data_IF_566742106872
#
_entry.id   IF_566742106872
#
_cell.length_a   1.000
_cell.length_b   1.000
_cell.length_c   1.000
_cell.angle_alpha   90.00
_cell.angle_beta   90.00
_cell.angle_gamma   90.00
#
_symmetry.space_group_name_H-M   'P 1'
#
loop_
_entity.id
_entity.type
_entity.pdbx_description
1 polymer ?
#
# COMPACT_ATOMS: atom_id res chain seq x y z
N UNK A 1 17.84 12.51 14.16
CA UNK A 1 17.15 11.39 13.23
C UNK A 1 16.06 12.13 12.82
N UNK A 2 15.94 12.09 11.39
CA UNK A 2 14.79 12.36 10.71
C UNK A 2 14.07 11.19 9.88
N UNK A 3 12.94 11.88 10.48
CA UNK A 3 11.82 10.70 10.02
C UNK A 3 11.33 10.15 8.93
N UNK A 4 12.50 10.71 7.71
CA UNK A 4 12.56 10.07 6.12
C UNK A 4 12.40 8.90 6.19
N UNK A 5 13.31 8.31 6.80
CA UNK A 5 13.25 6.53 6.88
C UNK A 5 11.94 5.97 7.45
N UNK A 6 10.90 6.68 8.17
CA UNK A 6 9.66 5.75 8.24
C UNK A 6 8.97 6.10 7.54
N UNK A 7 9.29 7.14 6.83
CA UNK A 7 7.97 7.58 5.66
C UNK A 7 8.29 7.02 4.79
N UNK A 8 9.65 6.23 4.11
CA UNK A 8 10.02 5.60 2.83
C UNK A 8 8.92 4.21 3.39
N UNK A 9 9.47 3.85 4.69
CA UNK A 9 8.80 2.06 5.17
C UNK A 9 7.10 2.18 5.03
N UNK A 10 6.46 3.65 5.87
CA UNK A 10 5.11 3.79 5.84
C UNK A 10 4.47 3.99 4.51
N UNK A 11 4.99 4.47 3.20
CA UNK A 11 4.84 4.83 1.78
C UNK A 11 4.32 2.94 1.45
N UNK A 12 5.81 2.55 1.18
CA UNK A 12 5.49 1.21 1.03
C UNK A 12 4.33 0.02 1.48
N UNK A 13 4.70 0.30 2.88
CA UNK A 13 3.13 -0.02 3.63
C UNK A 13 2.00 0.16 3.11
N UNK A 14 1.96 1.32 3.16
CA UNK A 14 0.62 2.29 2.83
C UNK A 14 0.15 1.48 1.13
N UNK A 15 1.02 1.62 0.56
CA UNK A 15 0.58 1.41 -1.15
C UNK A 15 0.57 -0.79 -1.10
N UNK A 16 0.85 -1.18 -0.14
CA UNK A 16 0.62 -2.55 -0.43
C UNK A 16 -0.45 -3.07 0.37
N UNK A 17 -0.88 -2.11 1.43
CA UNK A 17 -2.23 -2.77 2.35
C UNK A 17 -3.00 -2.01 0.92
N UNK A 18 -3.16 -1.04 0.77
CA UNK A 18 -4.05 -0.15 -0.30
C UNK A 18 -4.42 -0.88 -1.49
N UNK A 19 -3.02 -1.54 -2.18
CA UNK A 19 -3.43 -2.62 -3.35
C UNK A 19 -4.12 -3.73 -3.02
N UNK A 20 -4.03 -4.46 -2.23
CA UNK A 20 -4.47 -5.81 -1.39
C UNK A 20 -6.17 -5.54 -1.03
N UNK A 21 -6.26 -4.46 -0.36
CA UNK A 21 -7.54 -4.05 -0.36
C UNK A 21 -8.69 -3.62 -1.44
N UNK A 22 -8.25 -2.40 -2.35
CA UNK A 22 -8.43 -2.36 -3.81
C UNK A 22 -8.79 -3.75 -4.24
N UNK A 23 -7.62 -5.07 -4.26
CA UNK A 23 -8.04 -5.62 -5.05
C UNK A 23 -8.99 -6.56 -4.51
N UNK A 24 -9.02 -6.97 -3.12
CA UNK A 24 -10.42 -8.09 -2.29
C UNK A 24 -11.50 -7.18 -2.75
N UNK A 25 -11.83 -5.97 -3.02
CA UNK A 25 -13.10 -5.67 -3.07
C UNK A 25 -13.50 -5.10 -4.42
N UNK A 26 -12.84 -5.48 -5.17
CA UNK A 26 -13.25 -5.24 -6.53
C UNK A 26 -12.67 -6.60 -7.51
N UNK A 27 -13.21 -7.86 -7.65
CA UNK A 27 -12.81 -8.78 -7.92
C UNK A 27 -13.11 -9.18 -9.24
N UNK A 28 -13.70 -8.18 -10.12
CA UNK A 28 -14.17 -8.41 -11.50
C UNK A 28 -13.30 -6.96 -12.16
N UNK A 29 -12.71 -6.12 -11.68
CA UNK A 29 -12.38 -5.00 -12.16
C UNK A 29 -10.87 -5.25 -12.75
N UNK A 30 -10.43 -4.45 -14.03
CA UNK A 30 -9.71 -4.37 -14.61
C UNK A 30 -8.21 -3.91 -14.05
N UNK A 31 -7.12 -3.94 -14.30
CA UNK A 31 -5.53 -3.41 -13.60
C UNK A 31 -6.21 -1.72 -13.33
N UNK A 32 -6.33 -1.70 -14.85
CA UNK A 32 -6.30 -0.05 -14.63
C UNK A 32 -7.34 0.69 -13.81
N UNK A 33 -8.57 0.25 -13.72
CA UNK A 33 -8.98 0.89 -12.79
C UNK A 33 -8.84 0.93 -11.37
N UNK A 34 -8.24 -0.19 -11.41
CA UNK A 34 -7.75 -0.56 -9.46
C UNK A 34 -6.21 0.11 -9.29
N UNK A 35 -5.65 0.76 -10.31
CA UNK A 35 -4.20 1.18 -9.90
C UNK A 35 -4.97 2.74 -10.01
N UNK A 36 -6.15 3.34 -10.85
CA UNK A 36 -7.32 4.25 -10.19
C UNK A 36 -7.72 4.83 -8.92
N UNK A 37 -7.73 3.70 -8.73
CA UNK A 37 -8.24 3.92 -7.52
C UNK A 37 -7.77 3.46 -6.57
N UNK A 38 -6.72 2.64 -6.42
CA UNK A 38 -5.32 3.02 -5.23
C UNK A 38 -4.86 4.06 -5.32
N UNK A 39 -4.45 5.20 -6.40
CA UNK A 39 -4.02 6.29 -6.89
C UNK A 39 -4.29 7.05 -6.03
N UNK A 40 -5.81 7.14 -5.96
CA UNK A 40 -6.85 8.18 -5.42
C UNK A 40 -6.99 8.09 -3.83
N UNK A 41 -6.65 6.87 -3.45
CA UNK A 41 -6.39 6.83 -2.20
C UNK A 41 -5.45 7.35 -1.18
N UNK A 42 -4.00 6.78 -2.13
CA UNK A 42 -2.77 6.55 -1.28
C UNK A 42 -2.34 8.39 -1.78
N UNK A 43 -2.83 9.29 -2.71
CA UNK A 43 -2.55 10.13 -3.14
C UNK A 43 -2.10 11.28 -1.88
N UNK A 44 -0.83 12.13 -2.16
CA UNK A 44 -0.73 12.99 -0.73
C UNK A 44 -1.59 13.95 -0.73
N UNK A 45 -2.88 14.30 -1.42
CA UNK A 45 -3.68 15.23 -1.09
C UNK A 45 -4.97 14.59 -0.32
N UNK A 46 -5.29 13.23 -0.50
CA UNK A 46 -6.29 12.62 0.56
C UNK A 46 -5.42 12.35 1.27
N UNK A 47 -4.26 12.36 2.00
CA UNK A 47 -3.34 11.85 3.03
C UNK A 47 -3.40 12.94 3.97
N UNK A 48 -3.08 14.31 3.19
CA UNK A 48 -3.33 15.62 4.03
C UNK A 48 -4.72 15.92 4.65
N UNK A 49 -5.97 15.52 3.89
CA UNK A 49 -6.99 15.87 4.42
C UNK A 49 -7.30 14.94 5.82
N UNK A 50 -6.71 13.64 5.16
CA UNK A 50 -6.89 12.72 6.29
C UNK A 50 -6.22 12.90 7.69
N UNK A 51 -4.88 13.79 7.42
CA UNK A 51 -4.25 14.00 8.45
C UNK A 51 -5.01 15.44 8.85
N UNK A 52 -5.46 16.21 8.50
CA UNK A 52 -6.08 17.60 9.06
C UNK A 52 -7.41 16.89 10.10
N UNK A 53 -8.04 15.94 9.51
CA UNK A 53 -9.30 15.46 9.83
C UNK A 53 -9.03 15.18 11.38
N UNK A 54 -8.07 13.88 11.43
CA UNK A 54 -7.33 13.52 12.66
C UNK A 54 -6.74 14.47 13.63
N UNK A 55 -6.47 15.71 13.10
CA UNK A 55 -5.90 17.14 13.56
C UNK A 55 -4.33 16.71 14.08
N UNK A 56 -3.67 15.48 13.39
CA UNK A 56 -2.02 15.21 13.09
C UNK A 56 -1.56 16.72 13.37
N UNK A 57 -1.91 17.49 13.01
CA UNK A 57 -1.33 18.67 12.49
C UNK A 57 -0.79 19.43 13.94
N UNK A 58 -1.57 19.56 15.02
CA UNK A 58 -1.47 19.59 16.54
C UNK A 58 0.02 18.86 17.38
N UNK A 59 0.56 17.35 16.20
CA UNK A 59 1.07 16.99 17.06
C UNK A 59 2.44 17.00 16.45
N UNK A 60 2.82 17.92 15.54
CA UNK A 60 3.81 17.78 14.61
C UNK A 60 4.80 18.40 15.84
N UNK A 61 5.84 17.87 15.91
CA UNK A 61 7.32 18.29 16.89
C UNK A 61 7.66 19.29 15.59
N UNK A 62 7.45 20.69 15.20
CA UNK A 62 8.77 21.00 13.89
C UNK A 62 9.07 22.21 15.12
N UNK A 63 10.62 21.65 14.91
CA UNK A 63 11.76 22.94 15.59
C UNK A 63 11.16 24.05 15.06
N UNK A 64 11.01 25.09 15.67
CA UNK A 64 10.97 26.43 15.11
C UNK A 64 12.09 26.46 13.83
N UNK A 65 11.56 26.08 13.02
CA UNK A 65 12.63 27.23 12.11
C UNK A 65 12.48 28.66 11.90
N UNK A 66 12.46 29.20 13.26
CA UNK A 66 12.98 30.68 13.02
C UNK A 66 13.33 30.99 12.07
N UNK A 67 12.55 31.28 10.82
CA UNK A 67 13.24 32.26 9.49
C UNK A 67 12.72 33.99 10.22
N UNK A 68 14.03 33.89 11.23
CA UNK A 68 13.88 34.96 11.60
C UNK A 68 15.67 35.39 12.04
N UNK A 69 16.21 34.11 11.30
CA UNK A 69 17.86 34.58 11.40
C UNK A 69 18.36 34.62 10.07
N UNK A 70 17.46 34.99 8.98
CA UNK A 70 17.60 35.68 7.21
C UNK A 70 18.40 37.07 7.91
N UNK A 71 19.15 37.41 7.24
CA UNK A 71 20.10 38.84 8.11
C UNK A 71 19.04 40.01 8.30
N UNK A 72 18.93 40.44 9.57
CA UNK A 72 18.22 42.04 9.57
C UNK A 72 18.85 42.88 9.86
N UNK A 73 18.88 43.96 9.04
CA UNK A 73 19.85 45.04 8.69
C UNK A 73 19.04 46.11 10.30
N UNK A 74 20.40 46.56 10.65
CA UNK A 74 19.85 47.34 11.83
C UNK A 74 18.81 48.29 11.22
N UNK A 75 18.10 48.12 12.33
CA UNK A 75 16.40 49.48 12.10
C UNK A 75 15.41 48.98 11.85
N UNK A 76 14.90 47.64 11.30
CA UNK A 76 13.39 47.56 11.28
C UNK A 76 12.80 46.45 12.34
N UNK A 77 12.26 47.33 13.54
CA UNK A 77 11.70 46.13 14.05
C UNK A 77 10.46 46.04 13.55
N UNK A 78 9.31 45.23 13.34
CA UNK A 78 7.91 45.06 13.51
C UNK A 78 7.38 44.07 14.07
N UNK A 79 6.81 43.93 15.49
CA UNK A 79 6.26 43.28 16.08
C UNK A 79 4.62 42.55 14.99
N UNK A 80 5.15 41.17 14.68
CA UNK A 80 4.14 40.69 14.07
C UNK A 80 4.06 39.15 14.87
N UNK A 81 2.73 39.52 15.50
CA UNK A 81 1.80 38.05 15.87
C UNK A 81 2.51 36.42 15.33
N UNK A 82 2.19 35.84 16.27
CA UNK A 82 2.65 34.25 16.27
C UNK A 82 1.53 34.11 15.41
N UNK A 83 1.25 34.15 14.07
CA UNK A 83 0.63 33.62 13.06
C UNK A 83 0.36 32.15 13.05
N UNK A 84 -0.70 31.41 13.31
CA UNK A 84 -0.71 29.94 12.83
C UNK A 84 0.15 29.65 11.95
N UNK A 85 0.97 28.69 12.33
CA UNK A 85 1.81 27.82 11.33
C UNK A 85 1.86 27.41 10.41
N UNK A 86 1.17 27.74 9.19
CA UNK A 86 0.75 27.39 7.97
C UNK A 86 1.85 25.64 7.37
N UNK A 87 1.41 24.46 8.25
CA UNK A 87 2.26 23.81 8.08
C UNK A 87 2.30 23.05 6.34
N UNK A 88 3.41 22.58 5.66
CA UNK A 88 3.07 22.59 4.01
C UNK A 88 2.33 21.08 4.25
N UNK A 89 1.58 21.21 3.46
CA UNK A 89 0.29 20.11 2.80
C UNK A 89 1.23 18.69 2.78
N UNK A 90 2.42 18.83 1.84
CA UNK A 90 3.00 17.81 1.97
C UNK A 90 3.71 17.28 3.05
N UNK A 91 4.53 18.00 4.04
CA UNK A 91 4.76 17.36 5.69
C UNK A 91 3.57 16.33 6.63
N UNK A 92 2.52 16.97 5.84
CA UNK A 92 1.15 16.36 6.66
C UNK A 92 1.21 14.87 5.89
N UNK A 93 0.96 14.45 4.90
CA UNK A 93 1.07 13.67 3.92
C UNK A 93 2.24 12.57 4.73
N UNK A 94 3.58 13.09 4.13
CA UNK A 94 4.62 12.53 5.11
C UNK A 94 4.70 12.19 6.61
N UNK A 95 4.05 12.69 7.41
CA UNK A 95 3.70 12.93 8.45
C UNK A 95 3.01 11.10 9.05
N UNK A 96 1.92 11.08 8.26
CA UNK A 96 0.57 9.86 8.29
C UNK A 96 1.61 8.36 7.73
N UNK A 97 2.40 8.75 6.74
CA UNK A 97 2.78 7.53 6.00
C UNK A 97 4.29 7.46 7.04
N UNK A 98 5.09 8.11 7.67
CA UNK A 98 5.88 8.01 8.67
C UNK A 98 5.40 7.22 10.11
N UNK A 99 4.01 7.54 10.29
CA UNK A 99 3.20 7.12 11.69
C UNK A 99 2.94 5.78 11.61
N UNK A 100 2.76 5.79 10.26
CA UNK A 100 2.18 3.89 9.48
C UNK A 100 3.47 3.26 9.26
N UNK A 101 4.62 3.76 9.14
CA UNK A 101 5.88 3.26 9.12
C UNK A 101 6.41 2.98 10.65
N UNK A 102 6.01 3.93 11.44
CA UNK A 102 6.59 3.40 12.94
C UNK A 102 5.29 2.54 13.53
N UNK A 103 3.82 2.76 13.16
CA UNK A 103 3.29 1.43 13.76
C UNK A 103 3.52 -0.30 13.14
N UNK A 104 3.92 -0.22 11.86
CA UNK A 104 4.63 -1.31 11.63
C UNK A 104 5.13 -1.70 12.61
N UNK A 105 6.66 -0.98 12.60
CA UNK A 105 7.79 -1.49 12.97
C UNK A 105 7.37 -1.80 14.74
N UNK A 106 6.44 -1.41 15.17
CA UNK A 106 5.87 -1.88 16.92
C UNK A 106 5.15 -2.89 16.78
N UNK A 107 4.47 -3.29 16.04
CA UNK A 107 3.71 -4.34 15.63
C UNK A 107 3.18 -5.00 14.64
N UNK A 108 4.18 -4.50 13.93
CA UNK A 108 4.03 -5.44 12.55
C UNK A 108 2.31 -5.21 11.53
N UNK A 109 1.73 -5.53 10.84
CA UNK A 109 0.68 -5.64 10.12
C UNK A 109 -1.01 -4.88 10.91
N UNK A 110 -0.66 -5.60 11.74
CA UNK A 110 -2.13 -5.58 12.89
C UNK A 110 -2.47 -4.55 13.77
N UNK A 111 -1.03 -3.36 14.14
CA UNK A 111 -1.38 -2.57 13.98
C UNK A 111 -1.13 -1.36 13.22
N UNK A 112 -0.66 -1.33 12.18
CA UNK A 112 -0.86 -0.40 10.83
C UNK A 112 -2.89 -1.18 10.21
N UNK A 113 -3.41 -1.90 10.62
CA UNK A 113 -4.28 -2.16 10.51
C UNK A 113 -5.71 -1.15 11.20
N UNK A 114 -4.96 -1.29 12.36
CA UNK A 114 -5.91 -0.64 13.75
C UNK A 114 -5.76 0.74 13.18
N UNK A 115 -4.16 1.49 12.76
CA UNK A 115 -3.97 2.62 12.50
C UNK A 115 -4.55 3.26 11.33
N UNK A 116 -5.15 2.41 10.33
CA UNK A 116 -5.84 2.78 8.82
C UNK A 116 -6.95 2.72 9.12
N UNK A 117 -8.23 2.41 10.28
CA UNK A 117 -9.06 2.19 10.82
C UNK A 117 -9.55 3.37 11.46
N UNK A 118 -8.38 3.74 12.38
CA UNK A 118 -8.36 4.75 13.41
C UNK A 118 -8.56 5.98 12.42
N UNK A 119 -7.37 6.02 11.20
CA UNK A 119 -7.40 7.57 9.94
C UNK A 119 -8.97 7.25 9.21
N UNK A 120 -9.65 6.20 9.02
CA UNK A 120 -10.74 6.25 8.21
C UNK A 120 -10.37 6.55 6.77
N UNK A 121 -9.10 5.90 6.32
CA UNK A 121 -9.02 5.71 4.73
C UNK A 121 -9.39 4.97 4.09
N UNK A 122 -9.91 3.95 4.32
CA UNK A 122 -11.03 3.26 3.47
C UNK A 122 -12.52 3.72 4.24
N UNK A 123 -13.37 3.67 2.77
CA UNK A 123 -14.74 4.00 3.18
C UNK A 123 -15.73 2.99 3.79
N UNK A 124 -14.79 1.63 3.48
CA UNK A 124 -15.13 0.34 3.77
C UNK A 124 -15.14 -0.62 5.02
N UNK A 125 -15.49 -1.63 5.64
CA UNK A 125 -14.46 -1.83 6.95
C UNK A 125 -14.02 -2.97 6.31
N UNK A 126 -12.15 -2.37 7.41
CA UNK A 126 -11.27 -2.83 7.42
C UNK A 126 -11.11 -4.79 8.00
N UNK A 127 -10.79 -5.41 7.36
CA UNK A 127 -10.22 -6.74 7.78
C UNK A 127 -9.62 -6.36 9.28
N UNK A 128 -9.79 -7.16 10.34
CA UNK A 128 -9.39 -7.03 11.44
C UNK A 128 -7.93 -7.92 11.67
N UNK A 129 -7.37 -8.90 10.52
CA UNK A 129 -6.11 -9.47 10.45
C UNK A 129 -5.93 -9.48 8.54
N UNK A 130 -4.28 -9.87 8.58
CA UNK A 130 -4.15 -9.79 7.24
C UNK A 130 -4.48 -11.82 7.09
N UNK A 131 -4.77 -12.13 7.86
CA UNK A 131 -5.09 -14.03 6.69
C UNK A 131 -6.10 -13.40 5.93
N UNK A 132 -7.24 -12.52 6.63
CA UNK A 132 -8.43 -12.29 5.70
C UNK A 132 -8.46 -11.87 4.72
N UNK A 133 -7.33 -10.90 5.10
CA UNK A 133 -6.89 -10.22 3.15
C UNK A 133 -6.98 -11.51 2.40
N UNK A 134 -5.85 -12.12 2.98
CA UNK A 134 -4.86 -12.99 1.98
C UNK A 134 -6.09 -14.16 1.42
N UNK A 135 -7.15 -14.54 2.23
CA UNK A 135 -8.18 -15.45 1.81
C UNK A 135 -8.86 -15.06 0.78
N UNK A 136 -9.41 -13.32 1.12
CA UNK A 136 -10.49 -12.68 -0.14
C UNK A 136 -9.62 -12.31 -0.96
N UNK A 137 -8.34 -11.92 -1.47
CA UNK A 137 -7.50 -11.66 -2.43
C UNK A 137 -7.60 -13.25 -3.17
N UNK A 138 -7.55 -14.37 -2.25
CA UNK A 138 -7.18 -15.56 -3.06
C UNK A 138 -8.75 -15.93 -3.89
N UNK A 139 -9.89 -15.78 -3.00
CA UNK A 139 -11.04 -15.86 -3.44
C UNK A 139 -11.44 -15.24 -4.76
N UNK A 140 -11.14 -13.74 -4.60
CA UNK A 140 -11.13 -12.98 -5.34
C UNK A 140 -10.79 -13.46 -7.07
N UNK A 141 -9.42 -13.77 -6.47
CA UNK A 141 -8.27 -14.57 -7.61
C UNK A 141 -9.22 -15.78 -8.73
N UNK A 142 -9.25 -17.03 -7.40
CA UNK A 142 -9.82 -18.05 -8.27
C UNK A 142 -11.80 -17.74 -8.45
N UNK A 143 -12.46 -16.47 -8.43
CA UNK A 143 -13.70 -15.84 -8.85
C UNK A 143 -13.39 -15.81 -10.81
N UNK A 144 -12.34 -15.01 -10.48
CA UNK A 144 -12.02 -14.60 -12.19
C UNK A 144 -11.44 -16.36 -13.28
N UNK A 145 -11.71 -17.42 -12.08
CA UNK A 145 -10.90 -18.46 -12.87
C UNK A 145 -11.66 -19.94 -13.09
N UNK A 146 -11.96 -20.42 -14.50
CA UNK A 146 -13.09 -21.61 -14.69
C UNK A 146 -12.13 -22.58 -15.14
N UNK A 147 -10.86 -22.21 -14.62
CA UNK A 147 -9.63 -23.20 -15.47
C UNK A 147 -9.53 -25.05 -14.93
N UNK A 148 -10.68 -25.86 -15.71
CA UNK A 148 -9.99 -27.23 -15.48
C UNK A 148 -8.40 -27.49 -15.30
N UNK A 149 -7.60 -27.68 -13.98
CA UNK A 149 -6.48 -28.33 -13.95
C UNK A 149 -5.85 -29.73 -14.60
N UNK A 150 -6.99 -30.31 -15.16
CA UNK A 150 -6.97 -31.36 -15.60
C UNK A 150 -6.15 -31.49 -16.91
N UNK A 151 -6.08 -29.94 -17.63
CA UNK A 151 -5.79 -29.88 -19.03
C UNK A 151 -4.16 -29.29 -19.08
N UNK A 152 -3.94 -28.77 -17.76
CA UNK A 152 -2.57 -28.89 -17.98
C UNK A 152 -1.71 -29.23 -17.12
N UNK A 153 -2.06 -30.73 -16.83
CA UNK A 153 -1.30 -31.39 -15.73
C UNK A 153 0.50 -32.07 -16.33
N UNK A 154 0.69 -31.94 -17.30
CA UNK A 154 2.19 -32.11 -17.78
C UNK A 154 2.36 -30.84 -17.69
N UNK A 155 1.82 -30.04 -17.84
CA UNK A 155 3.14 -28.36 -17.34
C UNK A 155 3.02 -28.25 -16.18
N UNK A 156 2.40 -28.69 -15.22
CA UNK A 156 2.97 -28.36 -13.84
C UNK A 156 3.92 -29.37 -13.23
N UNK A 157 4.19 -30.47 -14.15
CA UNK A 157 4.94 -31.61 -13.76
C UNK A 157 5.97 -31.16 -14.28
N UNK A 158 6.35 -30.39 -15.84
CA UNK A 158 7.67 -29.89 -15.92
C UNK A 158 8.00 -28.37 -14.79
N UNK A 159 6.95 -27.95 -14.79
CA UNK A 159 7.58 -26.37 -13.96
C UNK A 159 7.88 -27.03 -12.01
N UNK A 160 6.93 -28.30 -11.71
CA UNK A 160 7.68 -28.15 -10.33
C UNK A 160 8.87 -28.85 -10.59
N UNK A 161 8.90 -30.04 -11.61
CA UNK A 161 10.63 -30.02 -11.59
C UNK A 161 11.54 -28.99 -12.04
N UNK A 162 10.73 -28.08 -12.41
CA UNK A 162 12.14 -27.19 -12.95
C UNK A 162 12.41 -25.69 -12.22
N UNK A 163 11.12 -25.86 -10.95
CA UNK A 163 11.57 -25.03 -9.42
C UNK A 163 12.03 -25.30 -9.08
N UNK A 164 12.39 -27.23 -8.71
CA UNK A 164 12.66 -28.12 -7.68
C UNK A 164 12.01 -27.96 -6.33
N UNK A 165 10.50 -27.95 -6.63
CA UNK A 165 9.24 -28.07 -5.28
C UNK A 165 9.11 -29.10 -5.94
N UNK A 166 8.97 -30.16 -5.19
CA UNK A 166 8.26 -31.81 -4.88
C UNK A 166 6.63 -31.18 -5.14
N UNK A 167 6.28 -30.46 -4.52
CA UNK A 167 5.01 -30.53 -4.61
C UNK A 167 4.30 -29.36 -3.85
N UNK A 168 3.41 -28.58 -4.79
CA UNK A 168 2.55 -27.40 -4.96
C UNK A 168 0.94 -27.70 -4.10
N UNK A 169 0.40 -26.81 -3.17
CA UNK A 169 -0.83 -26.90 -3.41
C UNK A 169 -1.41 -26.51 -4.69
N UNK A 170 -2.56 -27.63 -4.87
CA UNK A 170 -3.45 -27.07 -5.71
C UNK A 170 -3.75 -25.51 -6.30
N UNK A 171 -3.92 -24.98 -5.33
CA UNK A 171 -4.41 -24.09 -5.12
C UNK A 171 -3.37 -23.02 -5.47
N UNK A 172 -2.26 -23.24 -5.61
CA UNK A 172 -0.72 -22.01 -5.61
C UNK A 172 -0.85 -22.58 -7.42
N UNK A 173 -0.96 -23.57 -8.16
CA UNK A 173 -1.07 -24.26 -9.73
C UNK A 173 -1.72 -23.33 -10.24
N UNK A 174 -3.11 -22.75 -9.29
CA UNK A 174 -4.26 -22.10 -9.96
C UNK A 174 -3.68 -20.66 -10.19
N UNK A 175 -3.38 -20.04 -8.77
CA UNK A 175 -2.34 -18.66 -9.31
C UNK A 175 -1.20 -18.53 -9.97
N UNK A 176 -0.71 -19.71 -10.35
CA UNK A 176 0.75 -20.26 -11.47
C UNK A 176 -0.06 -20.17 -12.71
N UNK A 177 -0.76 -20.85 -12.91
CA UNK A 177 -1.48 -20.58 -13.93
C UNK A 177 -1.77 -19.15 -14.78
N UNK A 178 -2.18 -18.35 -13.91
CA UNK A 178 -2.70 -17.38 -13.90
C UNK A 178 -1.64 -16.18 -14.42
N UNK A 179 -0.59 -16.36 -14.22
CA UNK A 179 0.46 -15.83 -13.54
C UNK A 179 1.40 -15.61 -15.11
N UNK A 180 0.97 -17.18 -15.70
CA UNK A 180 2.05 -17.52 -16.96
C UNK A 180 1.25 -16.90 -17.95
N UNK A 181 -0.19 -16.76 -18.05
CA UNK A 181 -1.65 -16.74 -18.85
C UNK A 181 -1.38 -15.45 -19.51
N UNK A 182 -1.39 -15.28 -20.31
CA UNK A 182 -0.68 -13.80 -21.33
C UNK A 182 -2.32 -13.39 -21.55
N UNK A 183 -2.45 -12.11 -21.54
CA UNK A 183 -3.88 -11.26 -21.32
C UNK A 183 -4.67 -11.99 -23.17
N UNK A 184 -3.66 -12.01 -24.37
CA UNK A 184 -4.32 -12.65 -25.15
C UNK A 184 -4.87 -14.14 -25.09
N UNK A 185 -5.01 -15.13 -24.15
CA UNK A 185 -5.45 -16.21 -23.83
C UNK A 185 -6.99 -15.90 -23.54
N UNK A 186 -7.64 -16.44 -24.79
CA UNK A 186 -9.19 -16.46 -24.61
C UNK A 186 -9.80 -17.41 -23.61
N UNK A 187 -9.26 -18.35 -23.13
CA UNK A 187 -9.45 -19.36 -22.00
C UNK A 187 -10.05 -19.04 -21.05
N UNK A 188 -10.47 -18.14 -20.25
CA UNK A 188 -10.56 -18.11 -19.27
C UNK A 188 -9.76 -17.64 -18.08
N UNK A 189 -8.61 -18.04 -18.24
CA UNK A 189 -7.21 -17.92 -17.31
C UNK A 189 -6.85 -16.88 -16.38
N UNK A 190 -8.02 -16.00 -16.14
CA UNK A 190 -7.87 -14.65 -15.10
C UNK A 190 -6.97 -13.84 -15.98
N UNK A 191 -6.40 -12.97 -15.37
CA UNK A 191 -6.11 -11.66 -15.89
C UNK A 191 -4.50 -11.42 -15.69
N UNK A 192 -3.77 -11.72 -15.81
CA UNK A 192 -2.16 -11.74 -15.59
C UNK A 192 -2.08 -10.23 -14.96
N UNK A 193 -2.60 -9.34 -15.48
CA UNK A 193 -2.60 -7.84 -15.23
C UNK A 193 -3.09 -7.50 -13.79
N UNK A 194 -3.98 -8.24 -13.53
CA UNK A 194 -4.53 -7.99 -12.00
C UNK A 194 -3.75 -8.56 -10.75
N UNK A 195 -3.18 -9.74 -11.50
CA UNK A 195 -2.11 -10.28 -10.40
C UNK A 195 -0.45 -9.34 -10.67
N UNK A 196 -0.28 -9.15 -11.60
CA UNK A 196 0.70 -7.71 -11.88
C UNK A 196 0.34 -6.45 -10.95
N UNK A 197 -0.46 -6.17 -11.06
CA UNK A 197 -1.10 -5.36 -10.27
C UNK A 197 -0.85 -5.39 -8.67
N UNK A 198 -0.85 -6.63 -8.02
CA UNK A 198 -0.65 -6.56 -6.67
C UNK A 198 0.91 -7.57 -6.23
N UNK A 199 1.60 -7.80 -7.37
CA UNK A 199 3.05 -7.93 -7.25
C UNK A 199 3.86 -7.29 -7.37
N UNK A 200 3.61 -5.90 -8.02
CA UNK A 200 4.17 -4.81 -8.21
C UNK A 200 4.55 -4.07 -6.34
N UNK A 201 3.39 -4.09 -5.90
CA UNK A 201 3.08 -2.98 -4.32
C UNK A 201 4.16 -4.23 -3.45
N UNK A 202 3.86 -5.85 -3.69
CA UNK A 202 4.70 -6.56 -3.01
C UNK A 202 6.32 -6.85 -2.34
N UNK A 203 6.54 -6.46 -4.21
CA UNK A 203 7.94 -6.34 -4.44
C UNK A 203 8.99 -4.99 -4.05
N UNK A 204 8.01 -3.99 -3.84
CA UNK A 204 8.55 -3.03 -3.67
C UNK A 204 8.20 -2.52 -2.49
N UNK A 205 7.50 -3.12 -1.44
CA UNK A 205 7.23 -3.41 -0.17
C UNK A 205 8.48 -4.36 0.57
N UNK A 206 8.68 -5.83 -0.17
CA UNK A 206 9.95 -6.38 0.52
C UNK A 206 10.95 -6.13 0.27
N UNK A 207 11.57 -5.33 -0.79
CA UNK A 207 12.41 -4.94 -1.04
C UNK A 207 12.83 -3.62 -0.28
N UNK A 208 11.81 -2.78 0.15
CA UNK A 208 12.36 -2.05 1.31
C UNK A 208 12.28 -2.14 2.70
N UNK A 209 11.43 -3.26 3.03
CA UNK A 209 11.72 -3.70 4.61
C UNK A 209 13.06 -4.55 4.36
N UNK A 210 13.68 -4.95 3.59
CA UNK A 210 15.00 -5.92 3.17
C UNK A 210 16.04 -4.33 3.33
N UNK A 211 16.24 -3.08 2.86
CA UNK A 211 16.44 -1.93 2.88
C UNK A 211 16.56 -1.20 3.99
N UNK A 212 15.61 -1.48 4.65
CA UNK A 212 15.33 -0.36 5.96
C UNK A 212 16.15 -0.59 7.50
#
# INVERSE_FOLDING_TARGET
>A
FNYERLETLGDSVLKFLTSIHVFTENPTKSEGFLTVWKDNIVCNHNLCILSKNNQFNKYLISSNFTTGKKWKSPGFATDKHVGSFRINDKRLSDLVESLLGASYIDGGFTNCLNFLGIINIYKTSIPKSMDIYYQNAYKSILFGSQVDISDYQGLLLALSKALGVADFPTEFYRLFLQSISHPSNINGTGSLQRLEFLGDPVLDFTITEHLF
#
